data_IF_894059001630
#
_entry.id   IF_894059001630
#
_cell.length_a   1.000
_cell.length_b   1.000
_cell.length_c   1.000
_cell.angle_alpha   90.00
_cell.angle_beta   90.00
_cell.angle_gamma   90.00
#
_symmetry.space_group_name_H-M   'P 1'
#
loop_
_entity.id
_entity.type
_entity.pdbx_description
1 polymer ?
#
# COMPACT_ATOMS: atom_id res chain seq x y z
N UNK A 1 28.07 -2.27 12.88
CA UNK A 1 26.26 -2.36 12.95
C UNK A 1 26.63 -0.92 12.80
N UNK A 2 25.95 -1.28 11.11
CA UNK A 2 25.32 0.16 10.52
C UNK A 2 24.28 0.74 11.45
N UNK A 3 24.24 1.77 11.67
CA UNK A 3 22.80 2.29 12.48
C UNK A 3 21.93 2.71 11.48
N UNK A 4 21.14 1.81 11.39
CA UNK A 4 19.95 2.15 10.49
C UNK A 4 19.41 3.77 10.69
N UNK A 5 19.52 4.56 9.60
CA UNK A 5 18.57 5.97 10.12
C UNK A 5 17.65 5.45 9.73
N UNK A 6 16.60 5.52 10.86
CA UNK A 6 15.44 5.10 10.99
C UNK A 6 14.75 6.76 10.82
N UNK A 7 14.28 7.06 9.79
CA UNK A 7 13.32 8.19 9.46
C UNK A 7 11.96 8.67 10.62
N UNK A 8 11.78 10.00 10.72
CA UNK A 8 10.29 10.02 11.83
C UNK A 8 8.75 8.78 10.70
N UNK A 9 8.24 8.64 11.68
CA UNK A 9 7.03 7.78 10.96
C UNK A 9 6.01 9.04 10.16
N UNK A 10 6.31 9.94 10.67
CA UNK A 10 5.57 11.24 9.57
C UNK A 10 5.95 11.35 8.29
N UNK A 11 7.73 11.99 8.69
CA UNK A 11 8.25 11.78 7.06
C UNK A 11 7.68 10.69 5.73
N UNK A 12 7.76 9.57 6.76
CA UNK A 12 7.67 8.14 6.08
C UNK A 12 6.30 7.98 5.74
N UNK A 13 5.23 8.37 5.98
CA UNK A 13 4.05 8.60 5.81
C UNK A 13 3.63 9.61 4.51
N UNK A 14 4.36 10.98 5.12
CA UNK A 14 4.23 11.55 3.88
C UNK A 14 4.68 11.37 2.72
N UNK A 15 5.97 10.76 2.51
CA UNK A 15 6.59 10.43 1.23
C UNK A 15 5.58 9.66 0.81
N UNK A 16 5.25 8.59 1.33
CA UNK A 16 4.01 7.33 1.11
C UNK A 16 2.44 7.99 0.24
N UNK A 17 2.26 9.05 0.88
CA UNK A 17 0.97 9.55 0.25
C UNK A 17 1.30 10.37 -1.20
N UNK A 18 2.69 11.22 -1.00
CA UNK A 18 3.22 12.21 -2.29
C UNK A 18 3.32 10.93 -3.36
N UNK A 19 3.82 10.00 -3.34
CA UNK A 19 4.16 8.90 -4.36
C UNK A 19 3.10 8.35 -5.09
N UNK A 20 1.73 7.93 -3.84
CA UNK A 20 0.84 7.72 -4.03
C UNK A 20 0.05 8.51 -4.88
N UNK A 21 -0.12 9.60 -4.81
CA UNK A 21 -0.39 11.07 -5.36
C UNK A 21 -0.35 10.69 -7.03
N UNK A 22 1.44 10.80 -6.98
CA UNK A 22 1.97 10.82 -8.28
C UNK A 22 1.76 9.94 -9.04
N UNK A 23 1.65 8.59 -8.61
CA UNK A 23 1.11 7.05 -8.98
C UNK A 23 -0.05 7.36 -9.84
N UNK A 24 -0.74 7.65 -8.97
CA UNK A 24 -2.61 7.63 -9.50
C UNK A 24 -2.36 9.30 -10.15
N UNK A 25 -1.87 10.17 -10.44
CA UNK A 25 -1.68 11.11 -11.30
C UNK A 25 -1.36 10.47 -12.66
N UNK A 26 -0.03 9.75 -12.62
CA UNK A 26 0.44 9.39 -14.12
C UNK A 26 -0.37 8.48 -14.75
N UNK A 27 -1.55 7.68 -13.89
CA UNK A 27 -2.30 6.25 -14.41
C UNK A 27 -3.27 7.49 -14.72
N UNK A 28 -4.27 8.47 -14.30
CA UNK A 28 -5.33 8.67 -15.08
C UNK A 28 -5.43 9.67 -16.40
N UNK A 29 -4.13 10.16 -17.18
CA UNK A 29 -4.15 11.37 -17.80
C UNK A 29 -3.39 10.61 -18.62
N UNK A 30 -3.83 9.92 -19.39
CA UNK A 30 -3.15 9.49 -21.07
C UNK A 30 -1.62 9.79 -21.33
N UNK A 31 -0.65 10.17 -20.21
CA UNK A 31 0.57 10.51 -19.92
C UNK A 31 0.80 9.74 -21.04
N UNK A 32 2.62 10.03 -20.87
CA UNK A 32 3.88 9.89 -21.67
C UNK A 32 4.41 8.39 -21.10
N UNK A 33 3.59 7.10 -21.72
CA UNK A 33 4.02 6.49 -21.10
C UNK A 33 3.54 5.79 -19.69
N UNK A 34 2.33 3.95 -19.79
CA UNK A 34 3.08 3.29 -19.73
C UNK A 34 2.54 2.51 -20.68
N UNK A 35 3.72 1.59 -20.95
CA UNK A 35 4.26 0.35 -22.16
C UNK A 35 3.28 -0.40 -21.17
N UNK A 36 3.03 -1.61 -21.87
CA UNK A 36 2.48 -2.88 -20.79
C UNK A 36 3.01 -3.39 -20.42
N UNK A 37 4.09 -3.12 -20.60
CA UNK A 37 5.56 -3.90 -19.61
C UNK A 37 5.64 -3.06 -18.27
N UNK A 38 5.48 -1.31 -18.44
CA UNK A 38 5.91 -1.11 -16.79
C UNK A 38 4.68 -0.55 -16.41
N UNK A 39 3.07 -1.01 -17.25
CA UNK A 39 2.18 -1.55 -16.50
C UNK A 39 1.70 -2.89 -15.46
N UNK A 40 2.47 -3.75 -16.05
CA UNK A 40 2.64 -4.71 -15.37
C UNK A 40 3.94 -4.88 -14.39
N UNK A 41 4.81 -3.99 -14.05
CA UNK A 41 5.89 -3.73 -13.19
C UNK A 41 5.11 -2.62 -12.06
N UNK A 42 4.05 -1.86 -12.53
CA UNK A 42 3.26 -1.25 -11.75
C UNK A 42 2.63 -1.75 -10.57
N UNK A 43 1.94 -2.75 -11.05
CA UNK A 43 0.75 -3.75 -10.45
C UNK A 43 1.50 -4.39 -9.48
N UNK A 44 2.86 -5.18 -9.87
CA UNK A 44 3.60 -5.90 -8.84
C UNK A 44 4.26 -4.77 -7.75
N UNK A 45 4.53 -3.77 -7.91
CA UNK A 45 4.56 -2.77 -7.00
C UNK A 45 3.38 -2.15 -6.18
N UNK A 46 2.28 -2.36 -6.78
CA UNK A 46 1.23 -2.10 -5.86
C UNK A 46 0.86 -3.42 -4.89
N UNK A 47 0.93 -4.14 -5.17
CA UNK A 47 0.89 -5.38 -4.66
C UNK A 47 1.76 -5.65 -3.83
N UNK A 48 2.94 -5.38 -3.51
CA UNK A 48 3.85 -5.26 -2.71
C UNK A 48 3.72 -3.89 -1.61
N UNK A 49 3.03 -3.30 -2.61
CA UNK A 49 2.98 -2.00 -1.58
C UNK A 49 1.62 -2.02 -0.68
N UNK A 50 0.59 -2.78 -1.03
CA UNK A 50 -0.73 -2.81 -0.47
C UNK A 50 -0.59 -3.98 1.00
N UNK A 51 0.35 -4.54 0.10
CA UNK A 51 1.20 -5.85 1.67
C UNK A 51 2.09 -4.77 2.26
N UNK A 52 2.71 -4.02 2.33
CA UNK A 52 3.36 -3.18 2.99
C UNK A 52 2.41 -2.37 4.00
N UNK A 53 1.59 -1.55 3.66
CA UNK A 53 0.42 -1.67 4.14
C UNK A 53 -0.61 -2.15 5.19
N UNK A 54 -0.93 -3.48 4.55
CA UNK A 54 -1.75 -4.18 5.48
C UNK A 54 -0.19 -4.03 6.74
N UNK A 55 1.04 -4.89 6.79
CA UNK A 55 1.45 -4.84 7.88
C UNK A 55 1.50 -3.46 8.57
N UNK A 56 2.38 -2.44 8.13
CA UNK A 56 1.98 -1.19 8.70
C UNK A 56 0.46 -0.99 9.78
N UNK A 57 -0.75 -1.22 8.86
CA UNK A 57 -2.23 -0.75 10.00
C UNK A 57 -1.97 -2.05 11.48
N UNK A 58 -1.56 -3.71 11.04
CA UNK A 58 -1.25 -4.28 11.72
C UNK A 58 -0.24 -3.90 12.71
N UNK A 59 1.20 -3.36 12.53
CA UNK A 59 1.74 -2.59 13.71
C UNK A 59 0.83 -1.14 14.37
N UNK A 60 0.21 -0.52 13.71
CA UNK A 60 -0.70 0.36 14.98
C UNK A 60 -1.64 -0.07 15.21
N UNK A 61 -1.96 -0.97 15.31
CA UNK A 61 -3.05 -2.11 16.15
C UNK A 61 -2.06 -2.18 17.29
N UNK A 62 -1.17 -3.02 16.73
CA UNK A 62 -0.14 -3.35 18.05
C UNK A 62 -0.13 -2.33 18.86
N UNK A 63 0.47 -1.17 18.20
CA UNK A 63 0.81 0.07 18.96
C UNK A 63 0.06 0.45 20.09
N UNK A 64 -1.47 0.58 19.84
CA UNK A 64 -2.97 1.06 20.43
C UNK A 64 -2.77 -0.18 21.44
N UNK A 65 -2.89 -1.82 21.65
CA UNK A 65 -3.11 -2.50 22.13
C UNK A 65 -1.73 -2.78 23.50
N UNK A 66 -0.61 -2.20 22.85
CA UNK A 66 0.62 -2.12 23.94
C UNK A 66 0.30 -1.08 25.16
N UNK A 67 -0.89 -0.24 25.10
CA UNK A 67 -1.14 0.56 26.14
C UNK A 67 0.00 1.90 26.25
N UNK A 68 0.01 3.11 25.43
CA UNK A 68 0.06 4.08 26.02
C UNK A 68 -0.54 5.12 26.95
N UNK A 69 0.19 5.23 28.03
CA UNK A 69 -0.67 6.36 29.28
C UNK A 69 -1.44 7.41 28.65
N UNK A 70 -1.18 8.02 27.37
CA UNK A 70 -2.48 9.13 26.78
C UNK A 70 -3.51 8.08 26.09
N UNK A 71 -3.71 6.83 26.23
CA UNK A 71 -4.73 5.96 25.64
C UNK A 71 -5.58 5.69 26.90
N UNK A 72 -4.34 5.69 28.55
CA UNK A 72 -5.38 5.39 29.21
C UNK A 72 -6.64 6.09 29.77
N UNK A 73 -6.52 7.59 29.28
CA UNK A 73 -7.39 8.46 29.69
C UNK A 73 -8.55 8.49 28.65
N UNK A 74 -8.46 8.00 27.47
CA UNK A 74 -9.58 7.70 26.51
C UNK A 74 -10.60 6.36 26.49
N UNK A 75 -12.06 6.65 26.54
CA UNK A 75 -12.77 5.57 27.02
C UNK A 75 -12.61 4.39 26.18
N UNK A 76 -12.91 3.35 26.65
CA UNK A 76 -12.41 1.87 26.14
C UNK A 76 -13.19 1.65 24.88
N UNK A 77 -14.01 1.85 25.30
CA UNK A 77 -15.15 1.55 23.59
C UNK A 77 -14.28 2.47 22.45
N UNK A 78 -14.17 3.77 22.61
CA UNK A 78 -13.83 3.84 20.95
C UNK A 78 -11.45 3.68 21.01
N UNK A 79 -11.14 3.06 21.94
CA UNK A 79 -10.16 2.56 21.90
C UNK A 79 -10.63 0.80 20.53
N UNK A 80 -11.46 0.43 21.44
CA UNK A 80 -11.83 -0.38 20.85
C UNK A 80 -12.47 -0.25 19.23
N UNK A 81 -13.27 0.55 18.90
CA UNK A 81 -13.58 0.73 17.11
C UNK A 81 -12.51 1.15 17.06
N UNK A 82 -11.21 2.16 17.16
CA UNK A 82 -10.14 2.38 16.66
C UNK A 82 -8.74 1.14 16.40
N UNK A 83 -8.90 0.59 17.06
CA UNK A 83 -8.24 -1.31 17.00
C UNK A 83 -8.83 -2.02 15.77
N UNK A 84 -10.36 -1.57 15.86
CA UNK A 84 -11.18 -2.77 14.70
C UNK A 84 -11.34 -2.28 13.57
N UNK A 85 -11.23 -1.49 13.39
CA UNK A 85 -10.81 -0.01 12.18
C UNK A 85 -9.67 -0.65 11.21
N UNK A 86 -8.73 -0.26 12.45
CA UNK A 86 -7.16 -0.41 11.72
C UNK A 86 -7.00 -2.00 11.57
N UNK A 87 -7.63 -3.18 12.16
CA UNK A 87 -7.56 -4.47 11.51
C UNK A 87 -8.57 -4.59 10.21
N UNK A 88 -10.06 -4.08 10.69
CA UNK A 88 -10.67 -4.17 9.05
C UNK A 88 -10.19 -3.77 7.60
N UNK A 89 -8.92 -2.34 8.04
CA UNK A 89 -8.26 -1.60 6.84
C UNK A 89 -7.22 -2.28 6.38
N UNK A 90 -6.33 -3.06 7.74
CA UNK A 90 -5.19 -4.13 7.41
C UNK A 90 -5.57 -5.59 6.45
N UNK A 91 -6.74 -5.70 7.02
CA UNK A 91 -7.36 -7.13 5.77
C UNK A 91 -7.48 -6.67 4.67
N UNK A 92 -8.73 -5.45 4.57
CA UNK A 92 -8.63 -4.81 3.04
C UNK A 92 -7.35 -4.70 2.25
N UNK A 93 -6.82 -4.28 2.87
CA UNK A 93 -5.80 -4.03 1.90
C UNK A 93 -4.42 -5.40 1.58
N UNK A 94 -4.85 -6.25 2.39
CA UNK A 94 -4.20 -7.39 1.66
C UNK A 94 -5.05 -8.20 0.71
N UNK A 95 -6.73 -8.15 1.05
CA UNK A 95 -7.04 -8.56 -0.25
C UNK A 95 -7.19 -7.80 -1.52
N UNK A 96 -7.08 -6.71 -1.61
CA UNK A 96 -6.48 -5.67 -2.46
C UNK A 96 -5.54 -6.32 -3.31
N UNK A 97 -4.33 -6.82 -2.54
CA UNK A 97 -3.09 -7.14 -2.59
C UNK A 97 -3.12 -8.35 -3.93
N UNK A 98 -4.20 -9.45 -2.73
CA UNK A 98 -4.23 -10.87 -3.58
C UNK A 98 -5.05 -10.45 -4.39
N UNK A 99 -6.14 -9.66 -4.64
CA UNK A 99 -7.23 -9.93 -5.56
C UNK A 99 -6.05 -9.01 -7.23
N UNK A 100 -5.06 -7.87 -6.91
CA UNK A 100 -4.58 -7.91 -7.62
C UNK A 100 -2.96 -8.56 -8.32
N UNK A 101 -2.68 -9.52 -7.40
CA UNK A 101 -1.82 -10.64 -7.78
C UNK A 101 -2.41 -11.60 -8.56
N UNK A 102 -3.75 -12.08 -8.31
CA UNK A 102 -4.64 -13.13 -9.02
C UNK A 102 -4.00 -12.76 -10.57
N UNK A 103 -5.16 -11.66 -10.80
CA UNK A 103 -4.96 -11.34 -12.41
C UNK A 103 -3.31 -10.65 -12.61
N UNK A 104 -2.24 -10.76 -12.23
CA UNK A 104 -1.33 -10.36 -12.89
C UNK A 104 -0.65 -11.52 -13.90
N UNK A 105 -0.99 -12.44 -13.92
CA UNK A 105 -1.00 -13.52 -15.35
C UNK A 105 -2.00 -12.95 -16.22
N UNK A 106 -3.34 -12.99 -15.90
CA UNK A 106 -3.53 -11.90 -17.37
C UNK A 106 -3.00 -10.65 -17.49
N UNK A 107 -2.39 -10.19 -17.04
CA UNK A 107 -1.81 -8.59 -17.56
C UNK A 107 -0.09 -9.21 -18.26
N UNK A 108 0.31 -10.32 -17.82
CA UNK A 108 1.53 -10.79 -18.47
C UNK A 108 1.05 -11.57 -19.86
N UNK A 109 -0.17 -11.79 -19.88
CA UNK A 109 -0.82 -12.83 -21.58
C UNK A 109 -1.30 -11.99 -22.12
N UNK A 110 -1.90 -10.51 -21.51
CA UNK A 110 -2.23 -9.42 -22.63
C UNK A 110 -0.81 -8.41 -22.67
N UNK A 111 0.26 -8.67 -21.93
CA UNK A 111 1.88 -8.20 -22.62
C UNK A 111 2.15 -8.60 -23.41
N UNK A 112 2.06 -10.85 -23.61
CA UNK A 112 2.84 -11.27 -24.61
C UNK A 112 2.46 -11.15 -26.18
N UNK A 113 1.34 -10.61 -25.93
CA UNK A 113 0.17 -10.68 -27.20
C UNK A 113 0.17 -9.53 -27.33
N UNK A 114 1.03 -8.13 -27.21
CA UNK A 114 1.38 -7.39 -27.48
C UNK A 114 2.75 -6.79 -28.10
N UNK A 115 2.78 -6.27 -28.52
CA UNK A 115 4.85 -5.38 -28.64
C UNK A 115 4.93 -4.87 -27.08
N UNK A 116 6.40 -4.87 -26.48
CA UNK A 116 6.57 -4.91 -25.32
C UNK A 116 6.37 -2.99 -25.26
N UNK A 117 6.75 -2.10 -26.74
CA UNK A 117 6.40 -0.82 -26.57
C UNK A 117 5.18 -0.38 -26.96
N UNK A 118 4.05 -1.47 -26.99
CA UNK A 118 2.91 -1.11 -27.23
C UNK A 118 2.14 -0.22 -26.04
N UNK A 119 1.75 1.20 -26.23
CA UNK A 119 1.20 1.79 -25.56
C UNK A 119 -0.15 1.73 -25.75
N UNK A 120 -0.77 1.82 -24.14
CA UNK A 120 -2.17 1.61 -23.99
C UNK A 120 -2.82 3.26 -23.48
#
# INVERSE_FOLDING_TARGET
>A
MQDRLTLPPTVVATHLRTCAEELAAGLRCGGPGATTAELTDVVAQLVAGQEAISHALAGLVARVEGGSDALAAAPALDVQVVKEVLRAAAIASRCSAEALDEVTPSFECVSESVAPDTRL
#
